data_IF_868160008498
#
_entry.id   IF_868160008498
#
_cell.length_a   1.000
_cell.length_b   1.000
_cell.length_c   1.000
_cell.angle_alpha   90.00
_cell.angle_beta   90.00
_cell.angle_gamma   90.00
#
_symmetry.space_group_name_H-M   'P 1'
#
loop_
_entity.id
_entity.type
_entity.pdbx_description
1 polymer ?
2 polymer ?
3 non-polymer ?
4 non-polymer ?
5 non-polymer ?
6 non-polymer ?
7 water ?
#
# COMPACT_ATOMS: atom_id res chain seq x y z
N UNK A 1 -5.79 4.58 -18.83
CA UNK A 1 -4.87 3.77 -18.05
C UNK A 1 -5.38 2.36 -17.76
N UNK A 2 -4.49 1.37 -17.81
CA UNK A 2 -4.77 -0.07 -17.60
C UNK A 2 -5.25 -0.75 -18.89
N UNK A 3 -5.41 -0.01 -19.99
CA UNK A 3 -5.74 -0.57 -21.29
C UNK A 3 -7.07 -1.31 -21.32
N UNK A 4 -7.30 -1.98 -22.45
CA UNK A 4 -8.48 -2.80 -22.61
C UNK A 4 -8.40 -4.00 -21.64
N UNK A 5 -9.51 -4.40 -21.03
CA UNK A 5 -9.48 -5.59 -20.18
C UNK A 5 -8.96 -6.82 -20.92
N UNK A 6 -8.13 -7.59 -20.24
CA UNK A 6 -7.56 -8.80 -20.83
C UNK A 6 -8.61 -9.89 -20.98
N UNK A 7 -8.40 -10.77 -21.95
CA UNK A 7 -9.33 -11.86 -22.19
C UNK A 7 -8.89 -13.10 -21.43
N UNK A 8 -9.78 -13.65 -20.64
CA UNK A 8 -9.48 -14.84 -19.86
C UNK A 8 -9.33 -16.05 -20.77
N UNK A 9 -8.49 -16.99 -20.36
CA UNK A 9 -8.25 -18.20 -21.13
C UNK A 9 -9.49 -19.07 -21.23
N UNK A 10 -9.61 -19.82 -22.32
CA UNK A 10 -10.76 -20.67 -22.51
C UNK A 10 -12.01 -19.93 -22.90
N UNK A 11 -11.83 -18.76 -23.50
CA UNK A 11 -12.92 -17.92 -23.98
C UNK A 11 -13.94 -17.60 -22.90
N UNK A 12 -13.44 -17.25 -21.72
CA UNK A 12 -14.29 -16.92 -20.59
C UNK A 12 -14.71 -15.45 -20.55
N UNK A 13 -14.22 -14.68 -21.52
CA UNK A 13 -14.56 -13.28 -21.65
C UNK A 13 -13.64 -12.39 -20.85
N UNK A 14 -13.88 -11.09 -20.93
CA UNK A 14 -13.07 -10.13 -20.18
C UNK A 14 -13.28 -10.35 -18.70
N UNK A 15 -12.20 -10.27 -17.94
CA UNK A 15 -12.27 -10.45 -16.50
C UNK A 15 -13.12 -9.37 -15.83
N UNK A 16 -12.95 -8.16 -16.33
CA UNK A 16 -13.63 -7.01 -15.79
C UNK A 16 -13.95 -6.01 -16.89
N UNK A 17 -14.81 -5.06 -16.58
CA UNK A 17 -15.17 -4.04 -17.54
C UNK A 17 -15.05 -2.64 -16.93
N UNK A 18 -15.10 -1.62 -17.76
CA UNK A 18 -14.92 -0.23 -17.35
C UNK A 18 -15.89 0.27 -16.28
N UNK A 19 -17.12 -0.23 -16.27
CA UNK A 19 -18.12 0.17 -15.28
C UNK A 19 -17.72 -0.12 -13.82
N UNK A 20 -16.97 -1.18 -13.60
CA UNK A 20 -16.48 -1.55 -12.29
C UNK A 20 -15.51 -0.52 -11.66
N UNK A 21 -14.78 0.21 -12.49
CA UNK A 21 -13.84 1.25 -12.03
C UNK A 21 -14.49 2.55 -11.53
N UNK A 22 -13.95 3.11 -10.46
CA UNK A 22 -14.43 4.38 -9.91
C UNK A 22 -13.98 5.55 -10.79
N UNK A 23 -14.65 6.68 -10.72
CA UNK A 23 -14.32 7.80 -11.60
C UNK A 23 -13.55 8.88 -10.82
N UNK A 24 -12.41 9.30 -11.35
CA UNK A 24 -11.56 10.28 -10.68
C UNK A 24 -11.20 11.43 -11.62
N UNK A 25 -10.60 12.48 -11.04
CA UNK A 25 -10.41 13.76 -11.74
C UNK A 25 -9.14 13.83 -12.58
N UNK A 26 -8.23 12.88 -12.45
CA UNK A 26 -6.91 13.01 -13.05
C UNK A 26 -6.73 11.99 -14.16
N UNK A 27 -5.83 12.24 -15.09
CA UNK A 27 -5.53 11.24 -16.11
C UNK A 27 -4.50 10.22 -15.61
N UNK A 28 -4.38 9.13 -16.38
CA UNK A 28 -3.45 8.07 -16.04
C UNK A 28 -2.93 7.48 -17.35
N UNK A 29 -1.81 6.77 -17.22
CA UNK A 29 -1.34 5.94 -18.32
C UNK A 29 -0.99 4.58 -17.73
N UNK A 30 -0.93 3.55 -18.56
CA UNK A 30 -0.82 2.19 -18.02
C UNK A 30 0.56 1.88 -17.44
N UNK A 31 0.57 1.05 -16.40
CA UNK A 31 1.77 0.38 -15.93
C UNK A 31 2.10 -0.79 -16.86
N UNK A 32 3.37 -0.99 -17.26
CA UNK A 32 3.68 -2.07 -18.20
C UNK A 32 3.36 -3.42 -17.58
N UNK A 33 2.82 -4.34 -18.39
CA UNK A 33 2.60 -5.75 -17.97
C UNK A 33 3.58 -6.62 -18.76
N UNK A 34 4.44 -7.33 -18.05
CA UNK A 34 5.56 -7.99 -18.70
C UNK A 34 5.79 -9.35 -18.05
N UNK A 35 6.53 -10.19 -18.77
CA UNK A 35 7.08 -11.43 -18.19
C UNK A 35 8.27 -11.14 -17.30
N UNK A 36 8.39 -11.94 -16.23
CA UNK A 36 9.55 -11.85 -15.36
C UNK A 36 10.85 -12.16 -16.10
N UNK A 37 10.78 -12.86 -17.23
CA UNK A 37 11.96 -13.12 -18.03
C UNK A 37 12.34 -11.98 -18.95
N UNK A 38 11.53 -10.93 -19.01
CA UNK A 38 11.76 -9.83 -19.98
C UNK A 38 12.80 -8.87 -19.42
N UNK A 39 13.93 -8.62 -20.13
CA UNK A 39 14.91 -7.65 -19.61
C UNK A 39 14.34 -6.30 -19.26
N UNK A 40 13.27 -5.86 -19.93
CA UNK A 40 12.68 -4.57 -19.58
C UNK A 40 12.11 -4.61 -18.19
N UNK A 41 11.62 -5.77 -17.76
CA UNK A 41 11.06 -5.88 -16.40
C UNK A 41 12.16 -5.70 -15.37
N UNK A 42 13.32 -6.34 -15.57
CA UNK A 42 14.41 -6.19 -14.62
C UNK A 42 14.89 -4.73 -14.59
N UNK A 43 14.94 -4.09 -15.75
CA UNK A 43 15.35 -2.68 -15.85
C UNK A 43 14.43 -1.76 -15.05
N UNK A 44 13.12 -2.00 -15.13
CA UNK A 44 12.16 -1.18 -14.39
C UNK A 44 12.35 -1.32 -12.89
N UNK A 45 12.48 -2.56 -12.41
CA UNK A 45 12.68 -2.80 -10.98
C UNK A 45 13.99 -2.17 -10.52
N UNK A 46 15.06 -2.34 -11.31
CA UNK A 46 16.36 -1.79 -10.96
C UNK A 46 16.28 -0.27 -10.85
N UNK A 47 15.47 0.36 -11.70
CA UNK A 47 15.31 1.81 -11.71
C UNK A 47 14.20 2.29 -10.79
N UNK A 48 13.67 1.40 -9.97
CA UNK A 48 12.63 1.72 -8.98
C UNK A 48 11.42 2.37 -9.64
N UNK A 49 10.97 1.72 -10.69
CA UNK A 49 9.74 2.06 -11.39
C UNK A 49 8.79 0.87 -11.35
N UNK A 50 7.48 1.12 -11.33
CA UNK A 50 6.54 0.00 -11.25
C UNK A 50 6.41 -0.83 -12.54
N UNK A 51 6.09 -2.11 -12.33
CA UNK A 51 5.88 -3.07 -13.40
C UNK A 51 4.97 -4.16 -12.84
N UNK A 52 4.06 -4.65 -13.68
CA UNK A 52 3.27 -5.84 -13.36
C UNK A 52 3.96 -7.02 -14.04
N UNK A 53 4.30 -8.04 -13.25
CA UNK A 53 4.86 -9.29 -13.73
C UNK A 53 3.78 -10.37 -13.73
N UNK A 54 3.57 -10.98 -14.89
CA UNK A 54 2.42 -11.84 -15.10
C UNK A 54 2.68 -13.32 -14.82
N UNK A 55 3.94 -13.75 -14.71
CA UNK A 55 4.27 -15.18 -14.68
C UNK A 55 5.36 -15.49 -13.65
N UNK A 56 5.31 -14.85 -12.48
CA UNK A 56 6.34 -15.13 -11.49
C UNK A 56 6.10 -16.46 -10.73
N UNK A 57 4.84 -16.90 -10.63
CA UNK A 57 4.45 -18.01 -9.74
C UNK A 57 4.78 -17.75 -8.27
N UNK A 58 4.83 -16.46 -7.92
CA UNK A 58 5.27 -16.06 -6.59
C UNK A 58 4.37 -16.64 -5.52
N UNK A 59 3.06 -16.61 -5.72
CA UNK A 59 2.13 -17.16 -4.74
C UNK A 59 1.25 -18.25 -5.35
N UNK A 60 1.85 -19.10 -6.18
CA UNK A 60 1.09 -20.10 -6.91
C UNK A 60 0.26 -21.03 -6.02
N UNK A 61 0.80 -21.45 -4.89
CA UNK A 61 0.04 -22.32 -3.98
C UNK A 61 -1.21 -21.64 -3.44
N UNK A 62 -1.14 -20.33 -3.26
CA UNK A 62 -2.25 -19.54 -2.71
C UNK A 62 -3.37 -19.27 -3.72
N UNK A 63 -3.17 -19.55 -5.00
CA UNK A 63 -4.25 -19.28 -5.94
C UNK A 63 -5.49 -20.10 -5.68
N UNK A 64 -5.36 -21.22 -4.94
CA UNK A 64 -6.54 -21.99 -4.58
C UNK A 64 -7.25 -21.43 -3.36
N UNK A 65 -6.69 -20.42 -2.70
CA UNK A 65 -7.30 -19.87 -1.49
C UNK A 65 -8.64 -19.23 -1.79
N UNK A 66 -9.63 -19.56 -0.97
CA UNK A 66 -10.87 -18.82 -0.84
C UNK A 66 -11.26 -18.84 0.64
N UNK A 67 -12.43 -18.31 0.96
CA UNK A 67 -12.79 -18.19 2.37
C UNK A 67 -12.98 -19.57 3.01
N UNK A 68 -13.52 -20.53 2.26
CA UNK A 68 -13.71 -21.85 2.86
C UNK A 68 -12.37 -22.51 3.18
N UNK A 69 -11.43 -22.48 2.23
CA UNK A 69 -10.13 -23.08 2.45
C UNK A 69 -9.40 -22.44 3.62
N UNK A 70 -9.35 -21.11 3.64
CA UNK A 70 -8.65 -20.41 4.71
C UNK A 70 -9.31 -20.63 6.06
N UNK A 71 -10.64 -20.63 6.09
CA UNK A 71 -11.34 -20.83 7.37
C UNK A 71 -11.01 -22.20 7.93
N UNK A 72 -10.94 -23.20 7.06
CA UNK A 72 -10.72 -24.58 7.48
C UNK A 72 -9.25 -24.83 7.85
N UNK A 73 -8.33 -23.97 7.42
CA UNK A 73 -6.89 -24.26 7.53
C UNK A 73 -6.03 -23.17 8.18
N UNK A 74 -6.48 -21.92 8.26
CA UNK A 74 -5.60 -20.85 8.71
C UNK A 74 -5.44 -20.85 10.21
N UNK A 75 -6.25 -21.61 10.92
CA UNK A 75 -6.08 -21.86 12.34
C UNK A 75 -6.92 -20.91 13.17
N UNK A 76 -6.59 -20.85 14.46
CA UNK A 76 -7.44 -20.20 15.46
C UNK A 76 -6.83 -18.92 16.03
N UNK A 77 -5.88 -18.30 15.35
CA UNK A 77 -5.32 -17.05 15.81
C UNK A 77 -6.24 -15.86 15.56
N UNK A 78 -5.83 -14.71 16.10
CA UNK A 78 -6.58 -13.46 15.94
C UNK A 78 -6.21 -12.75 14.66
N UNK A 79 -7.20 -12.12 14.02
CA UNK A 79 -7.01 -11.37 12.78
C UNK A 79 -7.56 -9.96 12.95
N UNK A 80 -6.78 -8.96 12.51
CA UNK A 80 -7.23 -7.58 12.57
C UNK A 80 -8.18 -7.32 11.41
N UNK A 81 -9.41 -6.89 11.72
CA UNK A 81 -10.42 -6.63 10.71
C UNK A 81 -10.93 -5.21 10.91
N UNK A 82 -10.77 -4.36 9.87
CA UNK A 82 -11.31 -3.01 9.91
C UNK A 82 -12.75 -3.00 9.46
N UNK A 83 -13.55 -2.16 10.12
CA UNK A 83 -14.93 -1.92 9.77
C UNK A 83 -15.15 -0.44 9.49
N UNK A 84 -15.97 -0.12 8.49
CA UNK A 84 -16.31 1.25 8.14
C UNK A 84 -17.66 1.26 7.46
N UNK A 85 -18.34 2.41 7.54
CA UNK A 85 -19.55 2.67 6.78
C UNK A 85 -19.23 3.47 5.51
N UNK A 86 -17.97 3.50 5.10
CA UNK A 86 -17.54 4.13 3.86
C UNK A 86 -16.70 3.12 3.11
N UNK A 87 -16.63 3.27 1.78
CA UNK A 87 -15.69 2.43 1.03
C UNK A 87 -14.23 2.75 1.33
N UNK A 88 -13.93 3.88 1.96
CA UNK A 88 -12.55 4.31 2.15
C UNK A 88 -12.01 3.83 3.48
N UNK A 89 -10.95 3.03 3.42
CA UNK A 89 -10.25 2.54 4.61
C UNK A 89 -8.92 3.28 4.74
N UNK A 90 -9.03 4.53 5.14
CA UNK A 90 -7.86 5.37 5.41
C UNK A 90 -7.06 4.80 6.57
N UNK A 91 -5.81 4.47 6.32
CA UNK A 91 -4.94 3.93 7.36
C UNK A 91 -4.60 5.00 8.39
N UNK A 92 -4.50 4.61 9.65
CA UNK A 92 -4.01 5.50 10.70
C UNK A 92 -3.19 4.71 11.72
N UNK A 93 -2.18 5.40 12.25
CA UNK A 93 -1.28 4.88 13.26
C UNK A 93 -1.87 5.17 14.62
N UNK A 94 -2.32 4.10 15.31
CA UNK A 94 -2.99 4.27 16.59
C UNK A 94 -2.09 4.88 17.65
N UNK A 95 -0.77 4.69 17.55
CA UNK A 95 0.11 5.29 18.56
C UNK A 95 0.17 6.81 18.47
N UNK A 96 -0.12 7.39 17.30
CA UNK A 96 0.02 8.83 17.10
C UNK A 96 -1.25 9.58 17.45
N UNK A 97 -2.33 8.88 17.84
CA UNK A 97 -3.62 9.51 18.09
C UNK A 97 -3.60 10.41 19.32
N UNK A 98 -2.70 10.18 20.27
CA UNK A 98 -2.61 11.08 21.42
C UNK A 98 -2.11 12.47 21.04
N UNK A 99 -1.32 12.58 19.96
CA UNK A 99 -0.89 13.89 19.47
C UNK A 99 -2.07 14.71 18.95
N UNK A 100 -3.11 14.05 18.45
CA UNK A 100 -4.20 14.68 17.72
C UNK A 100 -5.51 14.13 18.29
N UNK A 101 -5.95 14.73 19.40
CA UNK A 101 -7.19 14.31 20.03
C UNK A 101 -8.41 14.65 19.20
N UNK A 102 -8.29 15.53 18.22
CA UNK A 102 -9.41 15.89 17.34
C UNK A 102 -9.63 14.88 16.21
N UNK A 103 -8.75 13.88 16.05
CA UNK A 103 -8.87 12.93 14.95
C UNK A 103 -9.81 11.79 15.34
N UNK A 104 -10.86 11.59 14.52
CA UNK A 104 -11.86 10.55 14.76
C UNK A 104 -11.87 9.63 13.55
N UNK A 105 -11.22 8.46 13.63
CA UNK A 105 -11.16 7.60 12.44
C UNK A 105 -12.54 7.16 11.98
N UNK A 106 -12.70 7.03 10.66
CA UNK A 106 -13.92 6.51 10.05
C UNK A 106 -13.94 4.99 10.02
N UNK A 107 -12.80 4.34 10.19
CA UNK A 107 -12.78 2.89 10.26
C UNK A 107 -12.34 2.48 11.66
N UNK A 108 -12.81 1.31 12.10
CA UNK A 108 -12.48 0.78 13.42
C UNK A 108 -11.89 -0.61 13.26
N UNK A 109 -10.86 -0.89 14.06
CA UNK A 109 -10.20 -2.18 14.05
C UNK A 109 -10.81 -3.07 15.14
N UNK A 110 -11.11 -4.31 14.78
CA UNK A 110 -11.56 -5.32 15.73
C UNK A 110 -10.76 -6.59 15.50
N UNK A 111 -10.34 -7.24 16.59
CA UNK A 111 -9.64 -8.51 16.51
C UNK A 111 -10.65 -9.64 16.58
N UNK A 112 -10.57 -10.60 15.67
CA UNK A 112 -11.53 -11.70 15.69
C UNK A 112 -10.92 -12.94 15.03
N UNK A 113 -11.53 -14.09 15.33
CA UNK A 113 -11.16 -15.33 14.68
C UNK A 113 -11.60 -15.30 13.22
N UNK A 114 -10.91 -16.08 12.37
CA UNK A 114 -11.22 -16.04 10.95
C UNK A 114 -12.65 -16.48 10.68
N UNK A 115 -13.13 -17.51 11.38
CA UNK A 115 -14.52 -17.91 11.18
C UNK A 115 -15.47 -16.82 11.62
N UNK A 116 -15.05 -15.96 12.55
CA UNK A 116 -15.89 -14.83 12.94
C UNK A 116 -15.93 -13.78 11.85
N UNK A 117 -14.80 -13.58 11.15
CA UNK A 117 -14.79 -12.68 10.01
C UNK A 117 -15.71 -13.19 8.90
N UNK A 118 -15.64 -14.48 8.61
CA UNK A 118 -16.48 -15.03 7.54
C UNK A 118 -17.95 -14.89 7.90
N UNK A 119 -18.30 -15.18 9.16
CA UNK A 119 -19.70 -15.08 9.59
C UNK A 119 -20.18 -13.64 9.51
N UNK A 120 -19.35 -12.69 9.95
CA UNK A 120 -19.75 -11.29 9.89
C UNK A 120 -19.94 -10.84 8.45
N UNK A 121 -19.05 -11.29 7.56
CA UNK A 121 -19.21 -11.02 6.14
C UNK A 121 -20.53 -11.57 5.62
N UNK A 122 -20.81 -12.84 5.91
CA UNK A 122 -22.04 -13.47 5.47
C UNK A 122 -23.27 -12.75 6.01
N UNK A 123 -23.21 -12.31 7.26
CA UNK A 123 -24.38 -11.65 7.85
C UNK A 123 -24.65 -10.32 7.16
N UNK A 124 -23.60 -9.56 6.84
CA UNK A 124 -23.79 -8.31 6.12
C UNK A 124 -24.49 -8.56 4.78
N UNK A 125 -24.01 -9.55 4.03
CA UNK A 125 -24.60 -9.85 2.72
C UNK A 125 -26.09 -10.16 2.87
N UNK A 126 -26.44 -11.05 3.80
CA UNK A 126 -27.81 -11.54 3.89
C UNK A 126 -28.80 -10.45 4.28
N UNK A 127 -28.39 -9.53 5.17
CA UNK A 127 -29.25 -8.41 5.55
C UNK A 127 -29.09 -7.19 4.66
N UNK A 128 -28.22 -7.26 3.65
CA UNK A 128 -28.01 -6.12 2.76
C UNK A 128 -27.49 -4.88 3.45
N UNK A 129 -26.65 -5.05 4.48
CA UNK A 129 -26.12 -3.91 5.19
C UNK A 129 -25.15 -3.12 4.34
N UNK A 130 -24.86 -1.89 4.78
CA UNK A 130 -23.89 -1.04 4.12
C UNK A 130 -22.52 -1.09 4.80
N UNK A 131 -22.40 -1.81 5.90
CA UNK A 131 -21.11 -1.91 6.57
C UNK A 131 -20.10 -2.63 5.68
N UNK A 132 -18.86 -2.20 5.77
CA UNK A 132 -17.79 -2.80 4.97
C UNK A 132 -16.70 -3.31 5.88
N UNK A 133 -16.07 -4.40 5.47
CA UNK A 133 -14.99 -4.99 6.24
C UNK A 133 -13.74 -5.18 5.41
N UNK A 134 -12.58 -4.92 6.01
CA UNK A 134 -11.32 -5.16 5.35
C UNK A 134 -10.44 -5.89 6.33
N UNK A 135 -9.99 -7.09 5.99
CA UNK A 135 -9.13 -7.85 6.88
C UNK A 135 -7.71 -7.57 6.46
N UNK A 136 -6.88 -7.17 7.41
CA UNK A 136 -5.49 -6.81 7.10
C UNK A 136 -4.63 -7.33 8.23
N UNK A 137 -3.90 -8.42 7.99
CA UNK A 137 -3.22 -9.17 9.05
C UNK A 137 -1.91 -9.74 8.53
N UNK A 138 -0.80 -9.44 9.20
CA UNK A 138 0.46 -10.03 8.77
C UNK A 138 0.48 -11.51 9.16
N UNK A 139 0.93 -12.35 8.23
CA UNK A 139 1.01 -13.81 8.40
C UNK A 139 2.19 -14.21 9.28
N UNK A 140 2.00 -15.26 10.11
CA UNK A 140 3.07 -15.72 10.98
C UNK A 140 2.88 -17.21 11.28
N UNK A 141 3.81 -17.77 12.06
CA UNK A 141 3.88 -19.20 12.38
C UNK A 141 2.61 -19.77 13.01
N UNK A 142 1.72 -18.92 13.49
CA UNK A 142 0.51 -19.40 14.16
C UNK A 142 -0.49 -20.02 13.19
N UNK A 143 -0.35 -19.79 11.88
CA UNK A 143 -1.33 -20.34 10.94
C UNK A 143 -1.23 -21.86 10.91
N UNK A 144 -2.33 -22.51 10.53
CA UNK A 144 -2.36 -23.97 10.47
C UNK A 144 -1.35 -24.53 9.46
N UNK A 145 -1.18 -25.85 9.53
CA UNK A 145 -0.09 -26.52 8.82
C UNK A 145 -0.21 -26.39 7.30
N UNK A 146 -1.43 -26.46 6.76
CA UNK A 146 -1.60 -26.38 5.30
C UNK A 146 -1.27 -24.98 4.78
N UNK A 147 -1.54 -23.93 5.57
CA UNK A 147 -1.13 -22.60 5.13
C UNK A 147 0.39 -22.46 5.22
N UNK A 148 1.00 -23.05 6.24
CA UNK A 148 2.46 -23.07 6.30
C UNK A 148 3.02 -23.72 5.04
N UNK A 149 2.48 -24.89 4.63
CA UNK A 149 2.94 -25.58 3.43
C UNK A 149 2.75 -24.70 2.19
N UNK A 150 1.63 -23.99 2.11
CA UNK A 150 1.39 -23.10 0.99
C UNK A 150 2.42 -21.96 0.95
N UNK A 151 2.69 -21.35 2.10
CA UNK A 151 3.73 -20.32 2.21
C UNK A 151 5.10 -20.82 1.77
N UNK A 152 5.48 -22.01 2.21
CA UNK A 152 6.78 -22.60 1.86
C UNK A 152 6.89 -22.81 0.36
N UNK A 153 5.77 -23.08 -0.31
CA UNK A 153 5.73 -23.23 -1.74
C UNK A 153 5.70 -21.93 -2.54
N UNK A 154 5.76 -20.75 -1.92
CA UNK A 154 5.93 -19.53 -2.71
C UNK A 154 7.27 -19.60 -3.45
N UNK A 155 7.42 -18.75 -4.47
CA UNK A 155 8.63 -18.76 -5.31
C UNK A 155 9.70 -17.92 -4.62
N UNK A 156 10.25 -18.51 -3.55
CA UNK A 156 11.36 -17.90 -2.82
C UNK A 156 12.60 -17.81 -3.69
N UNK A 157 12.81 -18.78 -4.58
CA UNK A 157 13.98 -18.69 -5.46
C UNK A 157 13.97 -17.38 -6.22
N UNK A 158 12.83 -17.04 -6.81
CA UNK A 158 12.75 -15.85 -7.65
C UNK A 158 12.84 -14.59 -6.82
N UNK A 159 12.08 -14.51 -5.73
CA UNK A 159 12.06 -13.26 -4.97
C UNK A 159 13.35 -13.07 -4.14
N UNK A 160 13.94 -14.15 -3.63
CA UNK A 160 15.24 -14.00 -2.97
C UNK A 160 16.31 -13.48 -3.91
N UNK A 161 16.27 -13.87 -5.19
CA UNK A 161 17.20 -13.33 -6.16
C UNK A 161 16.95 -11.84 -6.38
N UNK A 162 15.69 -11.41 -6.41
CA UNK A 162 15.37 -9.99 -6.51
C UNK A 162 15.94 -9.22 -5.33
N UNK A 163 15.64 -9.68 -4.12
CA UNK A 163 16.18 -9.04 -2.93
C UNK A 163 17.70 -8.87 -3.05
N UNK A 164 18.39 -9.90 -3.54
CA UNK A 164 19.86 -9.84 -3.61
C UNK A 164 20.37 -8.90 -4.69
N UNK A 165 19.79 -9.01 -5.89
CA UNK A 165 20.17 -8.11 -6.99
C UNK A 165 19.92 -6.64 -6.65
N UNK A 166 18.82 -6.32 -5.96
CA UNK A 166 18.52 -4.93 -5.66
C UNK A 166 19.20 -4.41 -4.40
N UNK A 167 19.92 -5.26 -3.67
CA UNK A 167 20.57 -4.85 -2.44
C UNK A 167 19.61 -4.46 -1.34
N UNK A 168 18.40 -4.99 -1.37
CA UNK A 168 17.43 -4.72 -0.32
C UNK A 168 17.84 -5.36 0.99
N UNK A 169 17.26 -4.84 2.08
CA UNK A 169 17.35 -5.46 3.38
C UNK A 169 16.38 -6.63 3.48
N UNK A 170 16.05 -6.98 4.72
CA UNK A 170 15.29 -8.19 5.00
C UNK A 170 13.82 -8.07 4.63
N UNK A 171 13.21 -9.20 4.26
CA UNK A 171 11.76 -9.31 4.28
C UNK A 171 11.25 -9.04 5.69
N UNK A 172 10.37 -8.05 5.86
CA UNK A 172 9.94 -7.67 7.21
C UNK A 172 8.57 -8.26 7.54
N UNK A 173 7.73 -8.45 6.54
CA UNK A 173 6.38 -8.96 6.81
C UNK A 173 5.66 -9.29 5.51
N UNK A 174 4.65 -10.16 5.62
CA UNK A 174 3.73 -10.48 4.54
C UNK A 174 2.34 -10.16 5.05
N UNK A 175 1.70 -9.19 4.43
CA UNK A 175 0.38 -8.74 4.86
C UNK A 175 -0.66 -9.48 4.03
N UNK A 176 -1.58 -10.17 4.70
CA UNK A 176 -2.73 -10.75 4.05
C UNK A 176 -3.85 -9.72 4.03
N UNK A 177 -4.37 -9.43 2.84
CA UNK A 177 -5.44 -8.47 2.66
C UNK A 177 -6.66 -9.17 2.04
N UNK A 178 -7.78 -9.13 2.75
CA UNK A 178 -9.04 -9.65 2.22
C UNK A 178 -10.11 -8.58 2.32
N UNK A 179 -10.57 -8.11 1.17
CA UNK A 179 -11.54 -7.04 1.14
C UNK A 179 -12.83 -7.39 0.43
N UNK A 180 -13.83 -6.56 0.70
CA UNK A 180 -15.10 -6.61 0.01
C UNK A 180 -15.04 -5.79 -1.26
N UNK A 181 -15.85 -6.21 -2.25
CA UNK A 181 -15.94 -5.45 -3.50
C UNK A 181 -16.21 -3.99 -3.20
N UNK A 182 -15.53 -3.09 -3.95
CA UNK A 182 -15.68 -1.65 -3.76
C UNK A 182 -14.82 -1.04 -2.67
N UNK A 183 -14.18 -1.83 -1.81
CA UNK A 183 -13.25 -1.28 -0.84
C UNK A 183 -12.10 -0.49 -1.48
N UNK A 184 -11.68 0.58 -0.82
CA UNK A 184 -10.62 1.48 -1.31
C UNK A 184 -9.63 1.68 -0.19
N UNK A 185 -8.34 1.52 -0.48
CA UNK A 185 -7.29 2.01 0.41
C UNK A 185 -6.81 3.32 -0.17
N UNK A 186 -7.03 4.44 0.50
CA UNK A 186 -6.69 5.74 -0.09
C UNK A 186 -5.19 5.93 -0.29
N UNK A 187 -4.85 6.85 -1.19
CA UNK A 187 -3.48 7.10 -1.62
C UNK A 187 -2.53 7.30 -0.43
N UNK A 188 -1.39 6.62 -0.48
CA UNK A 188 -0.33 6.72 0.51
C UNK A 188 0.97 6.18 -0.06
N UNK A 189 2.04 6.38 0.67
CA UNK A 189 3.33 5.83 0.29
C UNK A 189 3.87 5.02 1.47
N UNK A 190 4.61 3.97 1.16
CA UNK A 190 5.20 3.10 2.16
C UNK A 190 6.72 3.27 2.11
N UNK A 191 7.37 3.06 3.24
CA UNK A 191 8.82 3.23 3.35
C UNK A 191 9.61 1.95 3.11
N UNK A 192 8.96 0.97 2.51
CA UNK A 192 9.61 -0.30 2.19
C UNK A 192 9.27 -0.62 0.75
N UNK A 193 10.07 -1.52 0.17
CA UNK A 193 9.82 -2.03 -1.16
C UNK A 193 8.73 -3.10 -1.09
N UNK A 194 7.88 -3.17 -2.13
CA UNK A 194 6.71 -4.05 -2.05
C UNK A 194 6.53 -4.84 -3.35
N UNK A 195 6.50 -6.17 -3.23
CA UNK A 195 5.94 -7.01 -4.26
C UNK A 195 4.53 -7.42 -3.83
N UNK A 196 3.55 -6.96 -4.60
CA UNK A 196 2.12 -7.04 -4.28
C UNK A 196 1.50 -8.17 -5.11
N UNK A 197 1.19 -9.31 -4.45
CA UNK A 197 0.82 -10.55 -5.15
C UNK A 197 -0.68 -10.75 -5.08
N UNK A 198 -1.35 -10.62 -6.21
CA UNK A 198 -2.80 -10.79 -6.25
C UNK A 198 -3.19 -12.25 -6.35
N UNK A 199 -4.21 -12.64 -5.56
CA UNK A 199 -4.60 -14.05 -5.37
C UNK A 199 -6.01 -14.31 -5.86
N UNK A 200 -6.98 -13.48 -5.45
CA UNK A 200 -8.38 -13.66 -5.81
C UNK A 200 -9.01 -12.32 -6.16
N UNK A 201 -9.82 -12.31 -7.20
CA UNK A 201 -10.43 -11.01 -7.55
C UNK A 201 -9.45 -10.07 -8.20
N UNK A 202 -9.96 -8.86 -8.48
CA UNK A 202 -9.24 -7.85 -9.25
C UNK A 202 -9.15 -6.56 -8.45
N UNK A 203 -7.96 -5.95 -8.47
CA UNK A 203 -7.72 -4.67 -7.81
C UNK A 203 -7.15 -3.67 -8.80
N UNK A 204 -7.74 -2.48 -8.83
CA UNK A 204 -7.20 -1.38 -9.63
C UNK A 204 -6.19 -0.63 -8.78
N UNK A 205 -4.96 -0.52 -9.28
CA UNK A 205 -3.87 0.11 -8.53
C UNK A 205 -3.46 1.36 -9.32
N UNK A 206 -3.53 2.51 -8.68
CA UNK A 206 -3.13 3.79 -9.27
C UNK A 206 -1.90 4.28 -8.51
N UNK A 207 -0.78 4.44 -9.20
CA UNK A 207 0.47 4.84 -8.56
C UNK A 207 0.88 6.24 -9.01
N UNK A 208 1.64 6.94 -8.13
CA UNK A 208 2.12 8.33 -8.41
C UNK A 208 3.59 8.35 -7.98
N UNK A 209 4.49 8.83 -8.82
CA UNK A 209 5.91 8.79 -8.45
C UNK A 209 6.20 9.74 -7.30
N UNK A 210 7.36 9.53 -6.64
CA UNK A 210 7.68 10.37 -5.48
C UNK A 210 7.77 11.87 -5.81
N UNK A 211 8.08 12.24 -7.05
CA UNK A 211 8.13 13.68 -7.37
C UNK A 211 6.76 14.34 -7.43
N UNK A 212 5.67 13.61 -7.16
CA UNK A 212 4.36 14.26 -7.05
C UNK A 212 3.97 14.56 -5.61
N UNK A 213 4.95 14.54 -4.70
CA UNK A 213 4.69 14.95 -3.31
C UNK A 213 3.91 16.26 -3.26
N UNK A 214 4.30 17.20 -4.11
CA UNK A 214 3.77 18.56 -4.13
C UNK A 214 2.30 18.62 -4.53
N UNK A 215 1.78 17.55 -5.13
CA UNK A 215 0.40 17.45 -5.58
C UNK A 215 -0.49 16.61 -4.67
N UNK A 216 0.08 15.86 -3.72
CA UNK A 216 -0.69 14.88 -2.96
C UNK A 216 -0.80 15.19 -1.48
N UNK A 217 -0.09 16.18 -0.98
CA UNK A 217 -0.39 16.76 0.33
C UNK A 217 -0.51 15.71 1.45
N UNK A 218 0.57 15.00 1.76
CA UNK A 218 0.53 14.11 2.93
C UNK A 218 0.18 14.86 4.22
N UNK A 219 -0.43 14.14 5.15
CA UNK A 219 -0.63 14.66 6.49
C UNK A 219 0.73 14.98 7.13
N UNK A 220 0.76 15.87 8.12
CA UNK A 220 1.96 16.03 8.95
C UNK A 220 2.49 14.70 9.44
N UNK A 221 3.82 14.62 9.63
CA UNK A 221 4.46 13.37 10.06
C UNK A 221 3.89 12.87 11.38
N UNK A 222 3.62 13.78 12.30
CA UNK A 222 3.14 13.41 13.63
C UNK A 222 1.66 13.06 13.75
N UNK A 223 0.94 13.27 12.67
CA UNK A 223 -0.48 12.97 12.58
C UNK A 223 -0.69 11.45 12.39
N UNK A 224 -1.75 10.89 12.94
CA UNK A 224 -2.03 9.44 12.75
C UNK A 224 -1.99 9.01 11.29
N UNK A 225 -2.38 9.88 10.34
CA UNK A 225 -2.38 9.55 8.92
C UNK A 225 -1.12 10.01 8.19
N UNK A 226 -0.01 10.11 8.92
CA UNK A 226 1.33 10.18 8.31
C UNK A 226 1.45 9.23 7.12
N UNK A 227 1.94 9.75 5.99
CA UNK A 227 2.23 9.06 4.73
C UNK A 227 1.00 8.92 3.86
N UNK A 228 -0.19 9.26 4.36
CA UNK A 228 -1.40 9.18 3.56
C UNK A 228 -1.73 10.57 3.02
N UNK A 229 -2.35 10.61 1.83
CA UNK A 229 -2.76 11.88 1.23
C UNK A 229 -3.95 12.47 1.97
N UNK A 230 -3.91 13.78 2.15
CA UNK A 230 -5.06 14.49 2.69
C UNK A 230 -6.18 14.69 1.66
N UNK A 231 -5.92 14.51 0.37
CA UNK A 231 -6.90 14.85 -0.66
C UNK A 231 -7.97 13.78 -0.69
N UNK A 232 -9.23 14.20 -0.68
CA UNK A 232 -10.35 13.28 -0.88
C UNK A 232 -10.51 13.07 -2.38
N UNK A 233 -10.11 11.89 -2.88
CA UNK A 233 -10.11 11.69 -4.33
C UNK A 233 -11.51 11.79 -4.90
N UNK A 234 -12.55 11.49 -4.11
CA UNK A 234 -13.93 11.57 -4.57
C UNK A 234 -14.48 12.99 -4.56
N UNK A 235 -13.85 13.93 -3.84
CA UNK A 235 -14.27 15.34 -3.81
C UNK A 235 -13.07 16.21 -3.48
N UNK A 236 -12.19 16.45 -4.45
CA UNK A 236 -10.93 17.11 -4.12
C UNK A 236 -11.14 18.58 -3.85
N UNK A 237 -10.52 19.07 -2.79
CA UNK A 237 -10.69 20.47 -2.39
C UNK A 237 -9.55 21.26 -3.04
N UNK A 238 -9.82 21.83 -4.21
CA UNK A 238 -8.77 22.51 -4.96
C UNK A 238 -8.35 23.84 -4.33
N UNK A 239 -9.16 24.39 -3.45
CA UNK A 239 -8.72 25.59 -2.74
C UNK A 239 -7.61 25.25 -1.75
N UNK A 240 -7.73 24.14 -1.03
CA UNK A 240 -6.66 23.74 -0.12
C UNK A 240 -5.53 23.01 -0.84
N UNK A 241 -5.85 22.30 -1.92
CA UNK A 241 -4.92 21.38 -2.56
C UNK A 241 -4.81 21.69 -4.05
N UNK A 242 -4.37 22.91 -4.40
CA UNK A 242 -4.44 23.33 -5.81
C UNK A 242 -3.60 22.48 -6.76
N UNK A 243 -2.47 21.93 -6.31
CA UNK A 243 -1.64 21.15 -7.22
C UNK A 243 -2.16 19.76 -7.43
N UNK A 244 -3.26 19.39 -6.75
CA UNK A 244 -3.89 18.13 -7.13
C UNK A 244 -4.50 18.22 -8.54
N UNK A 245 -4.68 19.44 -9.07
CA UNK A 245 -5.12 19.58 -10.44
C UNK A 245 -4.04 19.20 -11.44
N UNK A 246 -2.82 18.99 -10.99
CA UNK A 246 -1.71 18.60 -11.85
C UNK A 246 -1.29 17.14 -11.67
N UNK A 247 -1.94 16.36 -10.82
CA UNK A 247 -1.54 14.96 -10.62
C UNK A 247 -1.74 14.13 -11.88
N UNK A 248 -0.82 13.15 -12.07
CA UNK A 248 -0.90 12.24 -13.20
C UNK A 248 -0.51 10.86 -12.64
N UNK A 249 -1.38 9.87 -12.82
CA UNK A 249 -1.14 8.54 -12.26
C UNK A 249 -0.70 7.50 -13.30
N UNK A 250 -0.26 6.34 -12.76
CA UNK A 250 0.08 5.17 -13.54
C UNK A 250 -0.82 4.05 -13.02
N UNK A 251 -1.59 3.39 -13.91
CA UNK A 251 -2.60 2.52 -13.36
C UNK A 251 -2.57 1.18 -14.07
N UNK A 252 -3.13 0.22 -13.34
CA UNK A 252 -3.24 -1.14 -13.85
C UNK A 252 -4.34 -1.82 -13.06
N UNK A 253 -4.82 -2.93 -13.59
CA UNK A 253 -5.70 -3.82 -12.83
C UNK A 253 -5.01 -5.18 -12.72
N UNK A 254 -4.73 -5.62 -11.49
CA UNK A 254 -4.08 -6.91 -11.27
C UNK A 254 -5.13 -7.93 -10.92
N UNK A 255 -4.95 -9.14 -11.42
CA UNK A 255 -5.79 -10.25 -11.06
C UNK A 255 -4.96 -11.44 -10.58
N UNK A 256 -5.63 -12.54 -10.37
CA UNK A 256 -4.95 -13.74 -9.84
C UNK A 256 -3.70 -14.10 -10.63
N UNK A 257 -2.60 -14.23 -9.93
CA UNK A 257 -1.33 -14.61 -10.53
C UNK A 257 -0.41 -13.44 -10.88
N UNK A 258 -0.95 -12.23 -10.89
CA UNK A 258 -0.17 -11.03 -11.20
C UNK A 258 0.55 -10.56 -9.95
N UNK A 259 1.72 -9.95 -10.16
CA UNK A 259 2.51 -9.36 -9.09
C UNK A 259 2.88 -7.95 -9.53
N UNK A 260 2.55 -6.98 -8.70
CA UNK A 260 2.84 -5.58 -8.97
C UNK A 260 4.01 -5.16 -8.09
N UNK A 261 5.08 -4.66 -8.71
CA UNK A 261 6.16 -4.04 -7.94
C UNK A 261 5.74 -2.60 -7.63
N UNK A 262 5.53 -2.32 -6.34
CA UNK A 262 5.27 -0.96 -5.86
C UNK A 262 6.56 -0.43 -5.23
N UNK A 263 7.31 0.40 -5.92
CA UNK A 263 8.60 0.84 -5.37
C UNK A 263 8.41 1.69 -4.13
N UNK A 264 9.44 1.63 -3.28
CA UNK A 264 9.46 2.38 -2.04
C UNK A 264 9.32 3.86 -2.41
N UNK A 265 8.48 4.56 -1.63
CA UNK A 265 8.11 5.98 -1.69
C UNK A 265 7.07 6.31 -2.77
N UNK A 266 6.65 5.31 -3.54
CA UNK A 266 5.67 5.57 -4.57
C UNK A 266 4.29 5.56 -3.97
N UNK A 267 3.53 6.58 -4.28
CA UNK A 267 2.16 6.69 -3.81
C UNK A 267 1.35 5.60 -4.51
N UNK A 268 0.40 5.02 -3.80
CA UNK A 268 -0.51 4.09 -4.45
C UNK A 268 -1.88 4.18 -3.80
N UNK A 269 -2.88 4.10 -4.66
CA UNK A 269 -4.31 4.05 -4.36
C UNK A 269 -4.79 2.71 -4.87
N UNK A 270 -5.45 1.91 -4.04
CA UNK A 270 -5.79 0.54 -4.41
C UNK A 270 -7.28 0.32 -4.18
N UNK A 271 -7.99 -0.17 -5.18
CA UNK A 271 -9.41 -0.39 -5.01
C UNK A 271 -9.84 -1.75 -5.54
N UNK A 272 -10.63 -2.45 -4.74
CA UNK A 272 -11.26 -3.70 -5.17
C UNK A 272 -12.42 -3.41 -6.11
N UNK A 273 -12.42 -4.04 -7.29
CA UNK A 273 -13.37 -3.63 -8.33
C UNK A 273 -14.80 -3.73 -7.84
N UNK A 274 -15.59 -2.71 -8.18
CA UNK A 274 -17.03 -2.76 -7.93
C UNK A 274 -17.64 -4.02 -8.52
N UNK A 275 -18.53 -4.64 -7.75
CA UNK A 275 -19.25 -5.85 -8.17
C UNK A 275 -18.33 -6.99 -8.58
N UNK A 276 -17.09 -7.00 -8.09
CA UNK A 276 -16.13 -8.03 -8.44
C UNK A 276 -15.95 -9.15 -7.44
N UNK A 277 -16.76 -9.21 -6.36
CA UNK A 277 -16.56 -10.20 -5.33
C UNK A 277 -15.41 -9.85 -4.41
N UNK A 278 -15.16 -10.70 -3.44
CA UNK A 278 -14.07 -10.45 -2.50
C UNK A 278 -12.72 -10.56 -3.19
N UNK A 279 -11.73 -9.85 -2.65
CA UNK A 279 -10.40 -9.86 -3.19
C UNK A 279 -9.40 -10.31 -2.13
N UNK A 280 -8.41 -11.08 -2.55
CA UNK A 280 -7.37 -11.55 -1.65
C UNK A 280 -6.01 -11.18 -2.21
N UNK A 281 -5.17 -10.58 -1.39
CA UNK A 281 -3.83 -10.18 -1.80
C UNK A 281 -2.85 -10.46 -0.68
N UNK A 282 -1.62 -10.82 -1.03
CA UNK A 282 -0.57 -10.98 -0.04
C UNK A 282 0.59 -10.14 -0.53
N UNK A 283 1.11 -9.24 0.30
CA UNK A 283 2.25 -8.44 -0.13
C UNK A 283 3.51 -8.96 0.54
N UNK A 284 4.64 -8.45 0.04
CA UNK A 284 5.99 -8.84 0.47
C UNK A 284 6.73 -7.53 0.67
N UNK A 285 6.95 -7.14 1.91
CA UNK A 285 7.59 -5.86 2.24
C UNK A 285 9.07 -6.09 2.59
N UNK A 286 9.95 -5.39 1.88
CA UNK A 286 11.40 -5.46 2.10
C UNK A 286 11.96 -4.11 2.49
N UNK A 287 12.84 -4.10 3.49
CA UNK A 287 13.54 -2.84 3.76
C UNK A 287 14.35 -2.42 2.53
N UNK A 288 14.43 -1.13 2.31
CA UNK A 288 15.17 -0.63 1.17
C UNK A 288 16.67 -0.77 1.36
N UNK A 289 17.40 -0.63 0.25
CA UNK A 289 18.86 -0.67 0.30
C UNK A 289 19.39 0.47 1.16
N UNK A 290 20.53 0.28 1.83
CA UNK A 290 21.05 1.37 2.69
C UNK A 290 21.34 2.63 1.89
N UNK A 291 21.36 3.77 2.60
CA UNK A 291 21.78 5.04 2.01
C UNK A 291 23.18 4.92 1.41
N UNK A 292 23.42 5.44 0.20
CA UNK A 292 24.73 5.26 -0.45
C UNK A 292 25.83 5.95 0.35
N UNK A 293 27.03 5.38 0.26
CA UNK A 293 28.20 5.98 0.91
C UNK A 293 28.47 7.37 0.35
N UNK A 294 28.59 7.48 -0.97
CA UNK A 294 28.74 8.77 -1.65
C UNK A 294 27.36 9.23 -2.14
N UNK A 295 26.84 10.29 -1.54
CA UNK A 295 25.59 10.89 -2.01
C UNK A 295 25.88 11.69 -3.27
N UNK A 296 25.08 11.47 -4.30
CA UNK A 296 25.26 12.14 -5.57
C UNK A 296 24.25 13.26 -5.70
N UNK A 297 24.71 14.38 -6.22
CA UNK A 297 23.86 15.53 -6.45
C UNK A 297 23.63 15.70 -7.94
N UNK A 298 22.44 16.18 -8.35
CA UNK A 298 21.33 16.62 -7.50
C UNK A 298 20.58 15.43 -6.93
N UNK A 299 19.93 15.60 -5.78
CA UNK A 299 19.26 14.48 -5.11
C UNK A 299 18.03 14.02 -5.88
N UNK A 300 17.65 12.78 -5.65
CA UNK A 300 16.42 12.23 -6.19
C UNK A 300 15.22 12.68 -5.35
N UNK A 301 14.05 12.63 -5.97
CA UNK A 301 12.83 13.06 -5.29
C UNK A 301 12.65 12.30 -3.98
N UNK A 302 12.86 10.98 -3.99
CA UNK A 302 12.59 10.26 -2.73
C UNK A 302 13.59 10.64 -1.64
N UNK A 303 14.79 11.05 -2.00
CA UNK A 303 15.74 11.55 -1.00
C UNK A 303 15.26 12.86 -0.39
N UNK A 304 14.65 13.75 -1.19
CA UNK A 304 14.10 14.97 -0.60
C UNK A 304 12.88 14.68 0.28
N UNK A 305 12.08 13.68 -0.06
CA UNK A 305 11.00 13.25 0.83
C UNK A 305 11.58 12.79 2.17
N UNK A 306 12.66 12.00 2.12
CA UNK A 306 13.31 11.53 3.35
C UNK A 306 13.82 12.70 4.20
N UNK A 307 14.39 13.72 3.57
CA UNK A 307 14.87 14.90 4.31
C UNK A 307 13.68 15.59 4.99
N UNK A 308 12.59 15.78 4.25
CA UNK A 308 11.42 16.47 4.81
C UNK A 308 10.85 15.72 6.00
N UNK A 309 10.72 14.40 5.89
CA UNK A 309 10.28 13.62 7.03
C UNK A 309 11.20 13.80 8.21
N UNK A 310 12.51 13.79 7.99
CA UNK A 310 13.42 13.90 9.11
C UNK A 310 13.40 15.30 9.72
N UNK A 311 13.26 16.35 8.90
CA UNK A 311 13.12 17.69 9.48
C UNK A 311 11.91 17.73 10.41
N UNK A 312 10.78 17.19 9.95
CA UNK A 312 9.57 17.20 10.78
C UNK A 312 9.79 16.43 12.07
N UNK A 313 10.42 15.26 11.98
CA UNK A 313 10.70 14.45 13.17
C UNK A 313 11.63 15.18 14.15
N UNK A 314 12.70 15.77 13.63
CA UNK A 314 13.64 16.49 14.49
C UNK A 314 12.97 17.66 15.18
N UNK A 315 12.16 18.42 14.46
CA UNK A 315 11.56 19.58 15.07
C UNK A 315 10.58 19.18 16.15
N UNK A 316 9.81 18.11 15.91
CA UNK A 316 8.90 17.66 16.96
C UNK A 316 9.62 17.31 18.24
N UNK A 317 10.77 16.68 18.12
CA UNK A 317 11.57 16.32 19.29
C UNK A 317 12.21 17.54 19.93
N UNK A 318 12.80 18.44 19.13
CA UNK A 318 13.49 19.60 19.71
C UNK A 318 12.52 20.57 20.39
N UNK A 319 11.35 20.79 19.78
CA UNK A 319 10.35 21.70 20.36
C UNK A 319 9.61 21.07 21.52
N UNK A 320 9.76 19.76 21.73
CA UNK A 320 9.10 19.08 22.82
C UNK A 320 7.62 18.86 22.62
N UNK A 321 7.08 19.21 21.46
CA UNK A 321 5.64 19.09 21.23
C UNK A 321 5.32 19.16 19.73
N UNK A 322 4.76 18.10 19.15
CA UNK A 322 4.54 18.10 17.69
C UNK A 322 3.66 19.24 17.21
N UNK A 323 2.75 19.73 18.04
CA UNK A 323 1.84 20.81 17.65
C UNK A 323 2.57 22.11 17.33
N UNK A 324 3.82 22.26 17.77
CA UNK A 324 4.57 23.48 17.52
C UNK A 324 5.35 23.44 16.22
N UNK A 325 5.34 22.30 15.52
CA UNK A 325 6.13 22.17 14.30
C UNK A 325 5.62 23.13 13.23
N UNK A 326 4.30 23.18 13.04
CA UNK A 326 3.72 24.02 12.01
C UNK A 326 3.99 25.49 12.22
N UNK A 327 3.69 26.03 13.41
CA UNK A 327 3.98 27.45 13.66
C UNK A 327 5.45 27.82 13.47
N UNK A 328 6.37 26.94 13.86
CA UNK A 328 7.79 27.25 13.65
C UNK A 328 8.15 27.23 12.17
N UNK A 329 7.64 26.24 11.41
CA UNK A 329 7.93 26.25 9.98
C UNK A 329 7.37 27.52 9.33
N UNK A 330 6.16 27.92 9.68
CA UNK A 330 5.53 29.10 9.09
C UNK A 330 6.35 30.35 9.40
N UNK A 331 6.75 30.49 10.67
CA UNK A 331 7.62 31.59 11.06
C UNK A 331 8.90 31.61 10.25
N UNK A 332 9.48 30.44 9.95
CA UNK A 332 10.71 30.39 9.18
C UNK A 332 10.53 30.90 7.76
N UNK A 333 9.38 30.62 7.12
CA UNK A 333 9.28 30.91 5.69
C UNK A 333 8.58 32.24 5.41
N UNK A 334 7.62 32.65 6.24
CA UNK A 334 6.86 33.83 5.87
C UNK A 334 7.72 35.07 5.70
N UNK A 335 7.50 35.76 4.58
CA UNK A 335 8.27 36.94 4.25
C UNK A 335 9.74 36.61 4.15
N UNK A 336 10.25 35.32 4.25
CA UNK A 336 11.69 35.01 4.13
C UNK A 336 12.12 34.02 3.02
N UNK A 337 11.17 33.18 2.62
CA UNK A 337 11.31 32.14 1.61
C UNK A 337 10.08 31.98 0.71
N UNK A 338 9.00 32.69 0.98
CA UNK A 338 7.81 32.52 0.13
C UNK A 338 7.43 33.76 -0.69
N UNK B 1 27.84 12.47 9.05
CA UNK B 1 27.59 13.45 8.00
C UNK B 1 26.17 13.98 8.10
N UNK B 2 25.99 15.30 8.00
CA UNK B 2 24.65 15.87 8.15
C UNK B 2 23.78 15.48 6.96
N UNK B 3 24.33 15.49 5.75
CA UNK B 3 23.57 15.05 4.59
C UNK B 3 23.10 13.61 4.76
N UNK B 4 24.02 12.71 5.15
CA UNK B 4 23.66 11.31 5.35
C UNK B 4 22.61 11.16 6.43
N UNK B 5 22.74 11.93 7.53
CA UNK B 5 21.75 11.90 8.59
C UNK B 5 20.36 12.24 8.07
N UNK B 6 20.25 13.29 7.26
CA UNK B 6 18.93 13.77 6.87
C UNK B 6 18.29 12.95 5.76
N UNK B 7 19.09 12.33 4.89
CA UNK B 7 18.53 11.52 3.82
C UNK B 7 18.16 10.13 4.33
N UNK B 8 18.49 9.80 5.59
CA UNK B 8 18.24 8.45 6.08
C UNK B 8 16.76 8.11 6.01
N UNK B 9 16.43 6.99 5.38
CA UNK B 9 15.06 6.55 5.23
C UNK B 9 14.54 5.90 6.51
N UNK B 10 13.23 5.97 6.73
CA UNK B 10 12.57 5.19 7.76
C UNK B 10 12.11 3.87 7.15
N UNK B 11 11.27 3.12 7.90
CA UNK B 11 10.73 1.85 7.41
C UNK B 11 9.26 1.66 7.73
N UNK B 12 8.50 2.74 7.87
CA UNK B 12 7.09 2.64 8.23
C UNK B 12 6.25 2.17 7.04
N UNK B 13 5.24 1.34 7.35
CA UNK B 13 4.30 0.84 6.36
C UNK B 13 2.91 0.85 6.99
N UNK B 14 1.89 0.64 6.15
CA UNK B 14 0.50 0.60 6.62
C UNK B 14 0.16 -0.77 7.22
N UNK B 15 0.65 -1.01 8.44
CA UNK B 15 0.33 -2.26 9.12
C UNK B 15 0.52 -2.02 10.61
N UNK B 16 -0.52 -2.35 11.39
CA UNK B 16 -0.53 -2.10 12.83
C UNK B 16 0.41 -3.04 13.57
N UNK B 17 0.43 -4.32 13.21
CA UNK B 17 1.37 -5.27 13.78
C UNK B 17 2.22 -5.84 12.66
N UNK B 18 3.54 -5.69 12.80
CA UNK B 18 4.50 -6.23 11.84
C UNK B 18 5.19 -7.44 12.43
N UNK B 19 5.48 -8.42 11.58
CA UNK B 19 6.26 -9.57 11.98
C UNK B 19 6.70 -10.40 10.80
N UNK B 20 7.91 -10.95 10.86
CA UNK B 20 8.30 -11.97 9.91
C UNK B 20 7.49 -13.24 10.17
N UNK B 21 7.53 -14.16 9.20
CA UNK B 21 6.71 -15.36 9.30
C UNK B 21 7.30 -16.36 10.28
N UNK B 22 8.62 -16.56 10.27
CA UNK B 22 9.28 -17.44 11.25
C UNK B 22 10.06 -16.61 12.29
#
# INVERSE_FOLDING_TARGET
GSGEPREEAGALGPAWDESQLRSYSFPTRPIPRLSQSDPRAEELIENEEPVVLTDTNLVYPALKWDLEYLQENIGNGDFSVYSASTHKFLYYDEKKMANFQNFKPRSNREEMKFHEFVEKLQDIQQRGGEERLYLQQTLNDTVGRKIVMDFLGFNWNWINKQQGKRGWGQLTSNLLLIGMEGNVTPAHYDEQQNFFAQIKGYKRCILFPPDQFECLYPYPVHHPCDRQSQVDFDNPDYERFPNFQNVVGYETVVGPGDVLYIPMYWWHHIESLLNGGITITVNFWYKGAPTPKRIEYPLKAHQKVAIMRNIEKMLGEALGNPQEVGPLLNTMIKGRYN
DIAALLIAAGADVNAHAKGAFF
#
